data_IF_332241148000
#
_entry.id   IF_332241148000
#
_cell.length_a   1.000
_cell.length_b   1.000
_cell.length_c   1.000
_cell.angle_alpha   90.00
_cell.angle_beta   90.00
_cell.angle_gamma   90.00
#
_symmetry.space_group_name_H-M   'P 1'
#
loop_
_entity.id
_entity.type
_entity.pdbx_description
1 polymer ?
#
# COMPACT_ATOMS: atom_id res chain seq x y z
N UNK A 1 -10.34 -29.86 -29.55
CA UNK A 1 -10.52 -28.46 -29.61
C UNK A 1 -9.48 -27.99 -30.82
N UNK A 2 -10.06 -26.90 -31.19
CA UNK A 2 -9.39 -26.25 -32.78
C UNK A 2 -7.63 -25.42 -31.60
N UNK A 3 -6.68 -25.88 -32.58
CA UNK A 3 -5.27 -25.31 -31.59
C UNK A 3 -5.46 -23.71 -31.48
N UNK A 4 -5.95 -23.21 -31.74
CA UNK A 4 -6.10 -21.80 -31.45
C UNK A 4 -6.86 -21.45 -29.88
N UNK A 5 -7.19 -22.17 -29.29
CA UNK A 5 -7.65 -22.13 -28.17
C UNK A 5 -6.55 -22.43 -26.89
N UNK A 6 -6.44 -22.83 -27.57
CA UNK A 6 -4.86 -23.50 -26.27
C UNK A 6 -4.09 -22.41 -26.48
N UNK A 7 -3.70 -21.67 -27.66
CA UNK A 7 -2.58 -20.70 -28.43
C UNK A 7 -3.16 -19.68 -27.27
N UNK A 8 -4.39 -19.59 -27.18
CA UNK A 8 -4.93 -18.42 -26.46
C UNK A 8 -5.08 -18.36 -24.78
N UNK A 9 -4.93 -19.71 -24.27
CA UNK A 9 -4.55 -19.71 -23.44
C UNK A 9 -3.25 -19.56 -22.55
N UNK A 10 -2.52 -20.21 -23.09
CA UNK A 10 -1.02 -19.75 -23.42
C UNK A 10 -0.90 -18.13 -23.16
N UNK A 11 -1.29 -17.59 -24.37
CA UNK A 11 -0.94 -15.80 -24.29
C UNK A 11 -1.64 -15.17 -22.73
N UNK A 12 -2.76 -15.96 -22.67
CA UNK A 12 -3.58 -14.85 -21.41
C UNK A 12 -2.62 -15.55 -20.28
N UNK A 13 -1.92 -16.61 -20.14
CA UNK A 13 -1.19 -17.37 -18.96
C UNK A 13 -0.47 -16.35 -18.53
N UNK A 14 0.76 -16.25 -19.64
CA UNK A 14 2.05 -15.21 -20.02
C UNK A 14 1.28 -13.94 -19.72
N UNK A 15 0.66 -13.45 -20.31
CA UNK A 15 0.16 -12.13 -19.58
C UNK A 15 -0.43 -11.77 -18.11
N UNK A 16 -0.72 -12.77 -17.81
CA UNK A 16 -1.16 -12.89 -16.29
C UNK A 16 0.30 -12.77 -14.79
N UNK A 17 1.14 -13.84 -16.12
CA UNK A 17 2.66 -14.27 -14.86
C UNK A 17 3.48 -12.48 -15.37
N UNK A 18 3.26 -11.78 -16.41
CA UNK A 18 3.91 -10.79 -16.86
C UNK A 18 2.85 -9.26 -15.82
N UNK A 19 1.82 -9.42 -15.66
CA UNK A 19 1.01 -8.48 -14.66
C UNK A 19 1.46 -9.24 -13.05
N UNK A 20 1.53 -9.59 -12.59
CA UNK A 20 2.00 -10.51 -11.00
C UNK A 20 3.36 -10.01 -11.14
N UNK A 21 4.36 -10.11 -11.81
CA UNK A 21 5.38 -10.04 -11.96
C UNK A 21 6.22 -8.24 -11.99
N UNK A 22 4.93 -7.85 -12.74
CA UNK A 22 5.10 -6.33 -12.39
C UNK A 22 5.04 -5.39 -11.36
N UNK A 23 3.34 -6.11 -10.66
CA UNK A 23 2.58 -5.85 -9.60
C UNK A 23 3.91 -6.26 -7.91
N UNK A 24 4.49 -7.37 -8.49
CA UNK A 24 5.77 -7.80 -7.46
C UNK A 24 6.80 -6.68 -6.84
N UNK A 25 7.01 -6.42 -8.53
CA UNK A 25 8.26 -4.98 -8.55
C UNK A 25 7.58 -3.58 -8.56
N UNK A 26 6.45 -3.81 -8.50
CA UNK A 26 6.11 -2.44 -7.81
C UNK A 26 5.60 -2.14 -6.77
N UNK A 27 5.24 -3.41 -5.57
CA UNK A 27 5.24 -3.28 -4.00
C UNK A 27 6.59 -3.63 -3.92
N UNK A 28 8.45 -4.06 -4.30
CA UNK A 28 9.22 -4.50 -3.75
C UNK A 28 9.84 -2.97 -4.03
N UNK A 29 9.44 -1.98 -4.63
CA UNK A 29 9.85 -0.94 -5.30
C UNK A 29 9.34 0.42 -4.02
N UNK A 30 8.08 -0.10 -3.77
CA UNK A 30 7.71 0.92 -2.84
C UNK A 30 8.02 0.41 -0.90
N UNK A 31 8.06 -0.72 -1.03
CA UNK A 31 8.81 -1.07 0.62
C UNK A 31 10.13 -0.63 0.45
N UNK A 32 11.06 -0.72 -0.27
CA UNK A 32 12.13 -0.26 -0.06
C UNK A 32 12.81 1.30 0.03
N UNK A 33 11.75 2.33 -0.94
CA UNK A 33 11.15 3.34 -0.39
C UNK A 33 10.70 3.74 1.22
N UNK A 34 9.49 2.89 1.33
CA UNK A 34 9.74 3.01 2.86
C UNK A 34 10.53 2.73 4.07
N UNK A 35 10.99 1.67 3.73
CA UNK A 35 11.93 1.11 4.92
C UNK A 35 13.15 2.13 4.87
N UNK A 36 13.45 3.33 3.73
CA UNK A 36 14.79 3.93 3.90
C UNK A 36 13.76 5.17 4.89
N UNK A 37 12.64 6.05 4.79
CA UNK A 37 12.01 6.63 5.69
C UNK A 37 11.73 6.17 7.21
N UNK A 38 11.53 4.64 6.84
CA UNK A 38 11.69 4.64 8.69
C UNK A 38 12.79 4.40 9.39
N UNK A 39 14.04 4.28 8.16
CA UNK A 39 15.20 4.10 8.85
C UNK A 39 15.61 5.77 9.44
N UNK A 40 15.46 6.76 8.52
CA UNK A 40 15.55 7.89 8.87
C UNK A 40 14.78 8.35 9.91
N UNK A 41 13.54 8.00 9.99
CA UNK A 41 12.70 8.64 10.86
C UNK A 41 12.84 8.01 12.33
N UNK A 42 13.49 6.75 12.57
CA UNK A 42 14.01 6.03 13.40
C UNK A 42 14.96 5.48 13.36
N UNK A 43 15.61 6.38 13.05
CA UNK A 43 17.67 6.43 13.02
C UNK A 43 18.04 5.96 14.75
N UNK A 44 18.50 5.54 15.18
CA UNK A 44 19.74 5.40 16.38
C UNK A 44 19.83 7.03 16.83
N UNK A 45 20.75 7.62 15.94
CA UNK A 45 21.48 9.08 15.97
C UNK A 45 19.92 10.40 16.24
N UNK A 46 18.77 10.17 15.88
CA UNK A 46 17.66 10.59 16.15
C UNK A 46 17.81 10.82 17.27
N UNK A 47 16.97 9.48 17.83
CA UNK A 47 16.84 8.91 18.62
C UNK A 47 17.55 9.15 20.16
N UNK A 48 18.37 9.84 20.21
CA UNK A 48 19.69 9.80 21.03
C UNK A 48 19.21 11.58 21.19
N UNK A 49 18.18 12.25 20.52
CA UNK A 49 18.24 13.68 20.77
C UNK A 49 17.23 14.08 20.94
N UNK A 50 15.88 13.28 21.41
CA UNK A 50 14.39 13.76 21.97
C UNK A 50 14.81 13.67 23.55
N UNK A 51 14.24 14.77 23.92
CA UNK A 51 14.48 14.86 25.74
C UNK A 51 13.04 13.88 25.58
N UNK A 52 13.14 12.89 26.85
CA UNK A 52 12.02 12.36 27.36
C UNK A 52 11.43 13.41 27.94
N UNK A 53 10.09 14.37 27.46
CA UNK A 53 8.96 15.10 27.61
C UNK A 53 8.04 14.48 26.91
N UNK A 54 7.13 13.89 27.56
CA UNK A 54 5.55 13.78 27.41
C UNK A 54 5.09 14.66 26.48
N UNK A 55 4.23 14.60 25.66
CA UNK A 55 2.83 14.91 24.98
C UNK A 55 1.86 13.92 24.48
N UNK A 56 0.89 13.62 24.68
CA UNK A 56 -0.11 12.93 24.08
C UNK A 56 0.26 12.92 22.37
N UNK A 57 -0.11 12.10 21.58
CA UNK A 57 -0.52 11.85 19.85
C UNK A 57 -2.17 11.95 20.03
N UNK A 58 -2.91 13.44 19.83
CA UNK A 58 -4.32 12.90 19.80
C UNK A 58 -4.89 11.92 19.08
N UNK A 59 -5.42 11.30 19.45
CA UNK A 59 -6.49 9.96 18.55
C UNK A 59 -6.90 11.17 17.57
N UNK A 60 -6.44 10.12 16.25
CA UNK A 60 -7.36 10.49 15.02
C UNK A 60 -8.95 10.63 15.76
N UNK A 61 -9.96 11.46 15.55
CA UNK A 61 -10.81 11.85 15.83
C UNK A 61 -11.68 10.41 14.86
N UNK A 62 -12.43 9.25 15.03
CA UNK A 62 -12.81 8.78 14.76
C UNK A 62 -14.35 9.99 13.75
N UNK A 63 -14.06 9.65 12.37
CA UNK A 63 -15.26 10.07 11.82
C UNK A 63 -16.39 9.25 11.55
N UNK A 64 -17.15 9.28 12.59
CA UNK A 64 -18.01 8.29 12.81
C UNK A 64 -19.31 8.71 11.44
N UNK A 65 -19.44 8.00 10.83
CA UNK A 65 -20.41 8.53 8.93
C UNK A 65 -21.82 9.02 10.04
N UNK A 66 -22.28 9.80 9.74
CA UNK A 66 -23.88 10.53 9.68
C UNK A 66 -24.06 9.81 8.66
N UNK A 67 -24.87 8.65 8.56
CA UNK A 67 -25.78 8.37 7.51
C UNK A 67 -27.18 8.88 7.68
N UNK A 68 -27.81 10.19 6.72
CA UNK A 68 -29.19 10.44 6.93
C UNK A 68 -29.17 11.33 5.50
N UNK A 69 -29.79 10.23 4.62
CA UNK A 69 -29.87 10.48 3.36
C UNK A 69 -31.33 11.49 3.73
N UNK A 70 -31.17 12.60 2.45
CA UNK A 70 -32.17 13.72 2.43
C UNK A 70 -33.17 13.19 1.62
N UNK A 71 -34.55 13.02 1.61
CA UNK A 71 -36.13 13.03 0.90
C UNK A 71 -35.78 14.08 -0.08
N UNK A 72 -35.66 14.09 -1.34
CA UNK A 72 -36.28 15.06 -2.46
C UNK A 72 -37.56 15.09 -2.32
N UNK A 73 -38.13 16.50 -2.36
CA UNK A 73 -39.76 16.72 -2.71
C UNK A 73 -39.36 17.90 -4.48
#
# INVERSE_FOLDING_TARGET
MKKSTFAAILVFLAAVAGALAAAYMYIQRREKELDEYEQLLFSEEFNQEVPEDEEEVPAPAAEEEQPAEKPAE
#
